data_IF_304465682232
#
_entry.id   IF_304465682232
#
_cell.length_a   1.000
_cell.length_b   1.000
_cell.length_c   1.000
_cell.angle_alpha   90.00
_cell.angle_beta   90.00
_cell.angle_gamma   90.00
#
_symmetry.space_group_name_H-M   'P 1'
#
loop_
_entity.id
_entity.type
_entity.pdbx_description
1 polymer ?
#
# COMPACT_ATOMS: atom_id res chain seq x y z
N UNK A 1 -19.74 -3.71 28.52
CA UNK A 1 -18.66 -4.62 27.32
C UNK A 1 -19.25 -4.66 26.22
N UNK A 2 -20.58 -4.75 26.09
CA UNK A 2 -20.86 -4.72 24.29
C UNK A 2 -21.01 -3.09 23.97
N UNK A 3 -21.87 -2.51 24.54
CA UNK A 3 -21.33 -0.79 24.41
C UNK A 3 -20.34 -0.75 24.33
N UNK A 4 -19.09 -0.74 25.40
CA UNK A 4 -17.91 -0.59 24.93
C UNK A 4 -17.28 -1.28 23.81
N UNK A 5 -17.52 -2.44 23.24
CA UNK A 5 -17.06 -2.40 22.27
C UNK A 5 -17.36 -2.22 21.31
N UNK A 6 -18.67 -1.95 21.44
CA UNK A 6 -19.07 -0.66 19.98
C UNK A 6 -18.29 0.52 19.65
N UNK A 7 -18.23 1.06 20.66
CA UNK A 7 -17.61 2.43 20.98
C UNK A 7 -16.45 2.07 20.80
N UNK A 8 -15.32 0.74 20.40
CA UNK A 8 -14.18 0.79 20.36
C UNK A 8 -13.94 0.64 18.66
N UNK A 9 -14.91 -0.48 18.17
CA UNK A 9 -14.83 -0.42 16.61
C UNK A 9 -15.57 0.84 16.24
N UNK A 10 -16.06 1.20 16.29
CA UNK A 10 -17.15 2.71 15.45
C UNK A 10 -15.91 3.81 15.74
N UNK A 11 -14.43 3.49 16.15
CA UNK A 11 -13.38 4.01 15.92
C UNK A 11 -12.89 3.99 14.26
N UNK A 12 -13.28 4.66 13.47
CA UNK A 12 -12.97 4.27 12.11
C UNK A 12 -11.50 3.98 11.56
N UNK A 13 -10.43 4.22 12.43
CA UNK A 13 -9.19 4.04 12.06
C UNK A 13 -9.24 2.12 12.90
N UNK A 14 -9.51 1.89 13.71
CA UNK A 14 -9.90 0.24 13.94
C UNK A 14 -10.86 -0.34 12.48
N UNK A 15 -11.80 0.30 11.99
CA UNK A 15 -12.74 -0.61 11.10
C UNK A 15 -11.71 -0.76 10.12
N UNK A 16 -11.30 0.39 9.31
CA UNK A 16 -10.65 0.47 8.19
C UNK A 16 -9.20 -0.73 7.84
N UNK A 17 -8.82 -0.93 9.41
CA UNK A 17 -7.92 -1.78 9.92
C UNK A 17 -8.28 -2.76 9.73
N UNK A 18 -9.32 -3.42 10.58
CA UNK A 18 -10.00 -4.72 10.54
C UNK A 18 -9.99 -4.93 8.70
N UNK A 19 -10.94 -4.03 8.32
CA UNK A 19 -11.28 -4.81 6.94
C UNK A 19 -10.19 -4.47 5.95
N UNK A 20 -8.77 -4.01 6.12
CA UNK A 20 -7.55 -3.84 5.30
C UNK A 20 -7.40 -5.50 5.54
N UNK A 21 -6.92 -5.88 6.74
CA UNK A 21 -6.40 -7.15 7.06
C UNK A 21 -7.06 -8.72 6.47
N UNK A 22 -8.38 -8.07 6.67
CA UNK A 22 -9.63 -8.99 5.92
C UNK A 22 -9.53 -9.54 4.67
N UNK A 23 -9.51 -8.41 3.56
CA UNK A 23 -9.43 -7.98 2.66
C UNK A 23 -7.68 -8.75 2.09
N UNK A 24 -6.60 -8.05 2.80
CA UNK A 24 -5.62 -8.49 2.26
C UNK A 24 -5.42 -10.14 2.10
N UNK A 25 -5.98 -11.25 3.63
CA UNK A 25 -5.85 -12.00 3.94
C UNK A 25 -6.52 -12.94 2.66
N UNK A 26 -7.70 -12.38 2.19
CA UNK A 26 -8.71 -13.16 1.19
C UNK A 26 -7.87 -13.27 0.20
N UNK A 27 -7.42 -11.88 -0.64
CA UNK A 27 -6.72 -11.53 -1.71
C UNK A 27 -5.13 -12.52 -1.44
N UNK A 28 -4.44 -12.62 -0.81
CA UNK A 28 -3.78 -13.21 -0.69
C UNK A 28 -3.80 -14.98 -0.78
N UNK A 29 -4.89 -15.59 -0.02
CA UNK A 29 -5.27 -16.87 -0.75
C UNK A 29 -5.87 -17.39 -2.18
N UNK A 30 -6.17 -16.10 -2.60
CA UNK A 30 -6.37 -16.44 -4.14
C UNK A 30 -5.38 -16.52 -4.97
N UNK A 31 -4.53 -15.43 -4.81
CA UNK A 31 -3.15 -15.60 -5.86
C UNK A 31 -2.37 -16.92 -5.04
N UNK A 32 -2.44 -17.10 -4.25
CA UNK A 32 -2.21 -18.69 -3.63
C UNK A 32 -2.57 -19.87 -4.50
N UNK A 33 -3.69 -19.74 -4.30
CA UNK A 33 -4.86 -20.66 -5.07
C UNK A 33 -4.34 -20.78 -6.58
N UNK A 34 -3.99 -19.83 -7.15
CA UNK A 34 -3.49 -19.32 -9.02
C UNK A 34 -2.43 -19.77 -8.94
N UNK A 35 -1.38 -19.97 -8.48
CA UNK A 35 -0.16 -20.11 -8.37
C UNK A 35 0.35 -21.60 -7.76
N UNK A 36 -0.09 -22.25 -6.95
CA UNK A 36 -0.12 -23.62 -6.37
C UNK A 36 -1.08 -24.18 -7.97
N UNK A 37 -2.30 -23.93 -8.03
CA UNK A 37 -3.23 -24.83 -9.22
C UNK A 37 -3.10 -24.54 -10.29
N UNK A 38 -2.14 -23.32 -11.00
CA UNK A 38 -2.50 -23.44 -12.26
C UNK A 38 -0.09 -23.09 -12.69
N UNK A 39 0.05 -22.36 -11.91
CA UNK A 39 1.32 -21.87 -12.25
C UNK A 39 2.62 -23.11 -12.21
N UNK A 40 2.36 -23.34 -10.37
CA UNK A 40 3.40 -24.84 -10.16
C UNK A 40 3.36 -25.83 -11.19
N UNK A 41 1.97 -26.38 -11.43
CA UNK A 41 1.76 -27.24 -12.21
C UNK A 41 2.34 -27.02 -13.73
N UNK A 42 2.26 -25.57 -14.22
CA UNK A 42 2.94 -25.27 -15.84
C UNK A 42 4.57 -25.63 -15.43
N UNK A 43 5.37 -24.89 -14.63
CA UNK A 43 6.38 -25.14 -14.53
C UNK A 43 6.48 -26.54 -13.89
N UNK A 44 6.22 -27.22 -13.11
CA UNK A 44 6.25 -28.88 -13.13
C UNK A 44 6.21 -29.72 -14.72
N UNK A 45 5.55 -28.78 -15.43
CA UNK A 45 5.22 -29.77 -16.74
C UNK A 45 6.21 -29.07 -17.47
N UNK A 46 6.72 -28.01 -17.65
CA UNK A 46 8.10 -27.56 -18.52
C UNK A 46 9.34 -28.22 -18.14
N UNK A 47 9.42 -28.40 -17.10
CA UNK A 47 10.91 -29.62 -16.40
C UNK A 47 10.59 -31.09 -16.38
N UNK A 48 9.44 -31.41 -16.60
CA UNK A 48 8.99 -32.79 -16.61
C UNK A 48 9.44 -33.01 -18.63
N UNK A 49 8.93 -32.00 -19.30
CA UNK A 49 8.95 -32.03 -20.75
C UNK A 49 10.66 -32.11 -21.12
N UNK A 50 11.12 -30.78 -19.96
CA UNK A 50 12.67 -30.93 -20.77
C UNK A 50 13.73 -31.74 -20.13
N UNK A 51 13.30 -32.31 -19.08
CA UNK A 51 14.31 -33.46 -18.79
C UNK A 51 14.01 -34.45 -18.90
N UNK A 52 12.54 -35.21 -19.49
CA UNK A 52 12.47 -36.44 -19.43
C UNK A 52 11.95 -37.55 -18.33
N UNK A 53 11.84 -36.66 -17.08
CA UNK A 53 11.46 -37.29 -15.82
C UNK A 53 10.54 -37.07 -15.49
N UNK A 54 9.71 -38.07 -15.07
CA UNK A 54 7.90 -38.41 -15.06
C UNK A 54 7.23 -37.39 -13.77
N UNK A 55 7.92 -36.75 -13.24
CA UNK A 55 7.26 -35.28 -12.02
C UNK A 55 8.03 -34.65 -11.77
N UNK A 56 7.42 -33.42 -11.40
CA UNK A 56 8.07 -32.12 -10.88
C UNK A 56 9.10 -31.94 -9.78
N UNK A 57 8.00 -33.53 -8.68
CA UNK A 57 8.29 -34.00 -7.80
C UNK A 57 9.62 -34.27 -7.25
N UNK A 58 9.79 -35.20 -8.68
CA UNK A 58 11.60 -35.69 -9.02
C UNK A 58 12.25 -34.99 -9.76
N UNK A 59 11.84 -33.67 -10.40
CA UNK A 59 13.06 -32.26 -10.71
C UNK A 59 13.67 -32.01 -9.91
N UNK A 60 12.33 -31.24 -8.91
CA UNK A 60 12.13 -30.53 -7.81
C UNK A 60 13.28 -31.03 -6.25
N UNK A 61 12.22 -31.99 -6.26
CA UNK A 61 12.87 -33.32 -5.27
C UNK A 61 14.28 -33.66 -5.45
N UNK A 62 14.57 -33.78 -7.25
CA UNK A 62 16.35 -34.13 -6.84
C UNK A 62 17.26 -33.60 -6.68
N UNK A 63 16.96 -32.39 -5.72
CA UNK A 63 17.98 -31.76 -4.98
C UNK A 63 17.78 -32.24 -3.41
N UNK A 64 17.05 -33.09 -3.14
CA UNK A 64 17.15 -33.74 -1.55
C UNK A 64 18.25 -34.53 -1.45
N UNK A 65 19.06 -33.54 -1.19
CA UNK A 65 20.42 -34.19 -0.23
C UNK A 65 20.76 -34.94 1.18
N UNK A 66 20.16 -36.12 0.91
CA UNK A 66 21.19 -36.59 2.45
C UNK A 66 22.40 -36.93 3.19
N UNK A 67 22.39 -36.06 4.03
CA UNK A 67 23.83 -35.76 4.62
C UNK A 67 23.57 -36.47 6.45
N UNK A 68 23.97 -37.26 6.67
CA UNK A 68 24.20 -37.75 7.92
C UNK A 68 22.47 -38.28 8.13
N UNK A 69 21.58 -38.41 7.97
CA UNK A 69 20.31 -38.48 8.19
C UNK A 69 19.37 -37.43 8.15
N UNK A 70 19.78 -36.37 8.16
CA UNK A 70 19.58 -34.97 7.94
C UNK A 70 19.02 -34.61 5.69
N UNK A 71 17.71 -34.35 5.81
CA UNK A 71 17.05 -33.96 4.61
C UNK A 71 17.40 -32.28 4.33
N UNK A 72 17.98 -32.23 3.51
CA UNK A 72 18.40 -30.86 2.73
C UNK A 72 17.09 -31.00 1.45
N UNK A 73 15.97 -29.86 1.83
CA UNK A 73 15.25 -30.05 0.23
C UNK A 73 15.36 -28.29 -0.65
N UNK A 74 15.87 -28.99 -0.90
CA UNK A 74 16.70 -27.40 -1.82
C UNK A 74 16.06 -27.19 -3.29
N UNK A 75 15.10 -28.44 -3.65
CA UNK A 75 13.92 -28.01 -4.14
C UNK A 75 12.53 -27.54 -3.50
N UNK A 76 12.42 -27.70 -2.77
CA UNK A 76 11.07 -27.13 -1.77
C UNK A 76 11.73 -25.47 -1.99
N UNK A 77 13.05 -25.21 -1.40
CA UNK A 77 13.26 -23.75 -1.10
C UNK A 77 13.37 -22.85 -2.31
N UNK A 78 14.02 -23.42 -4.02
CA UNK A 78 13.79 -23.08 -5.39
C UNK A 78 12.13 -22.78 -5.52
N UNK A 79 11.83 -23.73 -5.50
CA UNK A 79 10.00 -23.85 -5.64
C UNK A 79 8.99 -22.57 -4.61
N UNK A 80 9.59 -22.30 -3.33
CA UNK A 80 9.33 -21.43 -2.70
C UNK A 80 9.90 -20.04 -3.36
N UNK A 81 10.80 -19.85 -3.37
CA UNK A 81 10.96 -18.69 -4.31
C UNK A 81 10.30 -18.21 -5.67
N UNK A 82 10.15 -19.21 -6.28
CA UNK A 82 9.56 -19.16 -7.92
C UNK A 82 7.95 -18.88 -7.34
N UNK A 83 7.49 -19.53 -6.97
CA UNK A 83 5.92 -19.14 -6.16
C UNK A 83 6.04 -17.74 -5.27
N UNK A 84 6.99 -16.91 -4.66
CA UNK A 84 6.89 -15.83 -4.08
C UNK A 84 7.01 -14.73 -5.48
N UNK A 85 8.35 -14.77 -6.29
CA UNK A 85 8.42 -14.03 -7.12
C UNK A 85 7.18 -13.97 -8.51
N UNK A 86 6.34 -15.11 -8.69
CA UNK A 86 5.16 -14.97 -9.58
C UNK A 86 4.11 -14.44 -8.69
N UNK A 87 3.60 -14.54 -7.18
CA UNK A 87 2.81 -13.83 -6.67
C UNK A 87 3.26 -12.89 -6.82
N UNK A 88 4.37 -11.91 -6.63
CA UNK A 88 5.00 -10.37 -6.41
C UNK A 88 4.40 -9.91 -7.79
N UNK A 89 4.78 -10.22 -8.95
CA UNK A 89 4.84 -10.02 -10.05
C UNK A 89 2.98 -9.93 -10.56
N UNK A 90 2.17 -10.87 -9.97
CA UNK A 90 0.77 -10.58 -10.01
C UNK A 90 0.23 -9.64 -9.12
N UNK A 91 0.53 -9.63 -7.70
CA UNK A 91 0.46 -8.64 -6.90
C UNK A 91 0.66 -6.73 -7.69
N UNK A 92 1.89 -7.23 -8.26
CA UNK A 92 2.60 -6.05 -9.00
C UNK A 92 1.22 -5.30 -9.91
N UNK A 93 1.37 -6.28 -11.23
CA UNK A 93 0.01 -6.14 -12.06
C UNK A 93 -1.41 -5.55 -11.75
N UNK A 94 -1.75 -5.68 -10.36
CA UNK A 94 -3.36 -5.46 -10.26
C UNK A 94 -2.56 -4.35 -9.51
N UNK A 95 -1.78 -3.93 -8.39
CA UNK A 95 -1.71 -2.70 -8.54
C UNK A 95 -1.24 -1.28 -8.91
N UNK A 96 -0.73 -1.94 -10.47
CA UNK A 96 -0.40 -1.22 -12.16
C UNK A 96 -1.78 -1.08 -12.62
N UNK A 97 -2.45 -1.62 -12.27
CA UNK A 97 -4.30 -1.65 -12.81
C UNK A 97 -5.22 -0.83 -12.19
N UNK A 98 -5.16 -1.13 -10.79
CA UNK A 98 -6.13 -0.32 -9.52
C UNK A 98 -5.59 1.04 -10.13
N UNK A 99 -3.88 1.69 -10.18
CA UNK A 99 -3.07 2.91 -10.24
C UNK A 99 -3.63 3.43 -11.45
N UNK A 100 -3.71 2.88 -12.89
CA UNK A 100 -3.93 3.24 -13.67
C UNK A 100 -5.63 3.95 -14.24
N UNK A 101 -6.18 2.93 -13.07
CA UNK A 101 -7.63 3.37 -13.03
C UNK A 101 -8.00 4.64 -12.42
N UNK A 102 -7.38 4.48 -11.25
CA UNK A 102 -7.39 5.85 -10.24
C UNK A 102 -6.63 6.67 -10.87
N UNK A 103 -6.11 6.85 -11.81
CA UNK A 103 -5.29 8.23 -12.49
C UNK A 103 -6.60 8.62 -14.03
N UNK A 104 -7.52 7.63 -14.43
CA UNK A 104 -8.37 7.96 -15.27
C UNK A 104 -9.23 8.48 -14.45
N UNK A 105 -9.54 7.92 -13.32
CA UNK A 105 -11.04 9.33 -12.26
C UNK A 105 -10.50 10.53 -12.53
N UNK A 106 -8.85 10.18 -11.93
CA UNK A 106 -8.57 11.90 -11.42
C UNK A 106 -8.35 13.14 -12.82
N UNK A 107 -8.63 12.04 -14.01
CA UNK A 107 -8.96 12.93 -15.31
C UNK A 107 -10.11 13.75 -15.84
N UNK A 108 -10.82 12.87 -15.21
CA UNK A 108 -12.37 13.46 -15.21
C UNK A 108 -12.97 14.17 -14.08
N UNK A 109 -12.77 14.14 -13.02
CA UNK A 109 -12.92 14.48 -11.50
C UNK A 109 -11.88 16.15 -11.76
N UNK A 110 -10.72 16.43 -12.27
CA UNK A 110 -10.36 17.79 -12.75
C UNK A 110 -11.13 18.17 -12.99
N UNK A 111 -12.28 18.10 -14.39
CA UNK A 111 -13.04 18.63 -14.97
C UNK A 111 -14.22 19.30 -14.48
N UNK A 112 -14.70 18.57 -12.81
CA UNK A 112 -15.58 19.12 -12.55
C UNK A 112 -15.55 18.41 -10.60
N UNK A 113 -14.31 18.96 -10.50
CA UNK A 113 -14.05 19.60 -8.84
C UNK A 113 -13.95 20.90 -9.34
N UNK A 114 -15.43 22.11 -8.79
CA UNK A 114 -15.38 22.97 -8.93
C UNK A 114 -14.45 23.42 -7.53
N UNK A 115 -13.46 24.09 -7.70
CA UNK A 115 -12.12 24.44 -6.94
C UNK A 115 -12.91 24.43 -5.22
N UNK A 116 -13.05 23.85 -4.42
CA UNK A 116 -13.43 23.75 -3.05
C UNK A 116 -12.02 24.36 -2.31
N UNK A 117 -12.67 25.66 -2.12
CA UNK A 117 -11.24 26.72 -1.41
C UNK A 117 -10.83 25.45 -0.69
N UNK A 118 -9.45 25.37 0.01
CA UNK A 118 -8.63 24.54 0.71
C UNK A 118 -8.33 25.19 2.25
N UNK A 119 -8.19 24.46 2.82
CA UNK A 119 -8.21 25.26 4.48
C UNK A 119 -6.95 25.96 4.15
N UNK A 120 -5.87 26.19 3.72
CA UNK A 120 -5.01 27.24 3.28
C UNK A 120 -5.27 27.75 2.35
N UNK A 121 -6.34 27.99 1.55
CA UNK A 121 -7.28 29.34 0.96
C UNK A 121 -8.01 30.31 2.03
N UNK A 122 -8.79 29.25 2.40
CA UNK A 122 -9.33 30.41 3.64
C UNK A 122 -8.24 31.14 4.86
N UNK A 123 -7.28 30.48 4.91
CA UNK A 123 -6.13 31.08 5.86
C UNK A 123 -5.31 32.42 5.67
N UNK A 124 -5.28 32.51 3.95
CA UNK A 124 -4.74 33.30 3.52
C UNK A 124 -5.90 34.88 3.25
N UNK A 125 -7.33 34.33 3.04
CA UNK A 125 -8.36 34.83 3.08
C UNK A 125 -8.53 35.97 4.55
N UNK A 126 -8.35 34.86 5.44
CA UNK A 126 -8.40 35.33 7.04
C UNK A 126 -7.62 36.50 7.19
N UNK A 127 -5.99 36.31 6.80
CA UNK A 127 -4.89 36.86 6.94
C UNK A 127 -4.86 38.02 6.25
N UNK A 128 -4.99 38.21 4.95
CA UNK A 128 -5.35 39.75 4.25
C UNK A 128 -6.91 40.55 4.80
N UNK A 129 -8.07 39.53 5.19
CA UNK A 129 -9.03 40.46 5.75
C UNK A 129 -8.64 40.70 6.86
N UNK A 130 -7.68 40.83 7.92
CA UNK A 130 -7.15 41.16 9.23
C UNK A 130 -5.88 42.44 9.18
N UNK A 131 -4.75 41.80 7.96
CA UNK A 131 -4.32 43.13 7.53
C UNK A 131 -5.15 43.73 7.26
N UNK A 132 -6.35 43.94 6.29
CA UNK A 132 -6.64 45.15 5.76
C UNK A 132 -7.49 45.93 7.29
N UNK A 133 -8.12 45.26 8.33
CA UNK A 133 -8.48 45.80 9.55
C UNK A 133 -7.38 46.53 10.20
N UNK A 134 -5.99 45.94 9.83
CA UNK A 134 -5.51 46.81 10.75
C UNK A 134 -4.99 48.07 9.99
N UNK A 135 -4.90 49.69 10.68
CA UNK A 135 -4.95 50.64 10.41
C UNK A 135 -3.35 50.81 9.81
N UNK A 136 -2.67 51.80 8.93
CA UNK A 136 -1.48 51.81 9.43
C UNK A 136 -0.65 52.52 10.25
N UNK A 137 0.30 51.75 11.46
CA UNK A 137 1.08 51.92 12.61
C UNK A 137 0.65 53.65 12.54
N UNK A 138 -0.30 54.24 13.53
CA UNK A 138 -0.24 56.14 13.89
C UNK A 138 1.24 55.79 14.42
N UNK A 139 2.12 56.63 13.86
CA UNK A 139 3.36 56.71 13.89
C UNK A 139 2.97 57.44 15.80
N UNK A 140 4.01 56.66 16.29
CA UNK A 140 4.17 56.77 17.99
C UNK A 140 5.33 57.65 17.59
N UNK A 141 4.95 59.03 17.88
CA UNK A 141 5.76 60.42 18.26
C UNK A 141 6.41 59.36 19.83
N UNK A 142 7.46 58.79 19.78
CA UNK A 142 8.38 59.07 20.74
C UNK A 142 8.99 60.21 20.89
N UNK A 143 8.48 60.94 21.97
CA UNK A 143 8.37 62.23 22.67
C UNK A 143 10.04 61.78 23.26
N UNK A 144 11.04 62.19 22.56
CA UNK A 144 12.15 62.19 22.58
C UNK A 144 12.92 63.37 23.43
N UNK A 145 12.03 63.76 25.09
CA UNK A 145 12.92 65.14 25.63
C UNK A 145 12.54 64.58 27.15
N UNK A 146 12.95 63.72 27.59
CA UNK A 146 13.21 63.88 29.12
C UNK A 146 14.67 63.19 29.51
N UNK A 147 15.23 64.43 29.82
CA UNK A 147 16.98 64.72 30.23
C UNK A 147 17.47 65.85 30.05
N UNK A 148 17.64 66.86 30.82
CA UNK A 148 17.81 67.51 31.91
C UNK A 148 19.91 67.72 31.57
N UNK A 149 20.06 69.23 31.87
CA UNK A 149 21.21 69.66 32.19
C UNK A 149 22.17 69.42 30.98
#
# INVERSE_FOLDING_TARGET
MIKEFKEFIMRGSVLDLAVGVVIGSAFTAIVTQVVEGLITPLISLIFVLTTGKKSADDALGALVYKVEGVEFNIGSVISALITFLITAFVLFLIVKAANKMKNRGKKEEAAEEEVVPTSEDYLKEIRDLLAAQTPPAETVKTDSTFTEK
#
